data_IF_866993893866
#
_entry.id   IF_866993893866
#
_cell.length_a   1.000
_cell.length_b   1.000
_cell.length_c   1.000
_cell.angle_alpha   90.00
_cell.angle_beta   90.00
_cell.angle_gamma   90.00
#
_symmetry.space_group_name_H-M   'P 1'
#
loop_
_entity.id
_entity.type
_entity.pdbx_description
1 polymer ?
#
# COMPACT_ATOMS: atom_id res chain seq x y z
N UNK A 1 5.72 7.66 2.55
CA UNK A 1 6.86 7.18 2.76
C UNK A 1 6.92 5.90 3.42
N UNK A 2 6.74 5.17 3.85
CA UNK A 2 6.73 3.89 4.32
C UNK A 2 6.96 3.06 3.33
N UNK A 3 5.97 2.37 2.64
CA UNK A 3 6.36 1.49 1.39
C UNK A 3 7.66 1.31 0.78
N UNK A 4 8.30 2.55 0.20
CA UNK A 4 9.77 3.58 -0.54
C UNK A 4 10.83 2.42 0.94
N UNK A 5 10.41 2.95 2.06
CA UNK A 5 11.52 2.51 3.05
C UNK A 5 11.22 1.14 3.70
N UNK A 6 10.42 0.28 3.80
CA UNK A 6 10.18 -1.04 3.56
C UNK A 6 11.08 -1.85 2.47
N UNK A 7 11.07 -1.37 1.62
CA UNK A 7 11.50 -2.06 0.34
C UNK A 7 13.36 -1.78 0.03
N UNK A 8 13.39 -0.47 0.58
CA UNK A 8 14.97 -0.10 1.30
C UNK A 8 15.82 -0.94 1.80
N UNK A 9 15.29 -1.23 3.13
CA UNK A 9 14.67 -1.68 4.41
C UNK A 9 15.42 -3.54 4.15
N UNK A 10 14.62 -4.11 3.33
CA UNK A 10 15.11 -5.25 2.63
C UNK A 10 16.25 -5.19 1.30
N UNK A 11 16.65 -4.35 1.42
CA UNK A 11 18.19 -4.03 0.21
C UNK A 11 17.58 -4.13 -0.65
N UNK A 12 16.75 -3.68 -1.58
CA UNK A 12 16.56 -2.95 -2.90
C UNK A 12 17.02 -1.93 -3.12
N UNK A 13 17.80 -1.89 -4.68
CA UNK A 13 17.62 -0.57 -4.88
C UNK A 13 16.75 0.67 -5.11
N UNK A 14 17.16 1.93 -5.07
CA UNK A 14 16.25 2.69 -5.12
C UNK A 14 15.54 2.96 -5.74
N UNK A 15 15.52 2.71 -7.54
CA UNK A 15 14.71 2.72 -8.54
C UNK A 15 13.97 1.33 -8.22
N UNK A 16 14.19 0.08 -7.84
CA UNK A 16 13.08 -1.01 -8.02
C UNK A 16 12.38 -0.60 -6.83
N UNK A 17 13.14 -0.15 -5.54
CA UNK A 17 11.82 0.23 -3.95
C UNK A 17 11.35 1.40 -4.10
N UNK A 18 11.33 2.36 -5.46
CA UNK A 18 10.35 3.50 -5.72
C UNK A 18 9.28 2.80 -6.57
N UNK A 19 9.61 2.02 -7.65
CA UNK A 19 8.47 1.41 -8.19
C UNK A 19 7.88 0.55 -8.03
N UNK A 20 8.09 0.02 -6.60
CA UNK A 20 7.61 -0.99 -5.66
C UNK A 20 6.29 -0.19 -5.06
N UNK A 21 6.87 0.85 -4.52
CA UNK A 21 6.22 1.68 -3.10
C UNK A 21 5.06 2.57 -4.46
N UNK A 22 5.37 2.81 -5.22
CA UNK A 22 4.75 3.79 -6.21
C UNK A 22 3.23 2.41 -6.20
N UNK A 23 3.64 1.53 -7.15
CA UNK A 23 2.54 0.32 -7.42
C UNK A 23 1.75 0.19 -6.00
N UNK A 24 2.35 0.16 -5.09
CA UNK A 24 1.78 -0.74 -3.62
C UNK A 24 0.47 0.69 -3.17
N UNK A 25 0.86 1.95 -3.13
CA UNK A 25 0.30 3.11 -3.36
C UNK A 25 -1.13 3.11 -3.94
N UNK A 26 -0.35 2.95 -5.07
CA UNK A 26 -1.88 2.91 -6.38
C UNK A 26 -2.95 1.75 -6.41
N UNK A 27 -2.57 0.50 -5.67
CA UNK A 27 -3.35 -0.69 -6.05
C UNK A 27 -4.30 -0.35 -4.50
N UNK A 28 -3.22 0.12 -3.41
CA UNK A 28 -4.10 0.36 -2.07
C UNK A 28 -4.90 1.58 -2.22
N UNK A 29 -5.11 2.72 -3.30
CA UNK A 29 -6.40 3.55 -3.77
C UNK A 29 -6.89 2.87 -4.46
N UNK A 30 -6.77 1.97 -5.35
CA UNK A 30 -7.64 1.11 -5.90
C UNK A 30 -8.79 0.10 -5.24
N UNK A 31 -8.24 -0.13 -4.42
CA UNK A 31 -8.56 -1.14 -3.21
C UNK A 31 -8.95 -0.35 -2.21
N UNK A 32 -9.65 1.30 -2.17
CA UNK A 32 -10.16 1.73 -0.83
C UNK A 32 -11.69 1.73 -0.92
N UNK A 33 -12.08 1.56 0.15
CA UNK A 33 -13.53 1.51 0.45
C UNK A 33 -13.75 2.61 1.20
N UNK A 34 -15.07 2.54 1.11
CA UNK A 34 -15.97 4.39 1.35
C UNK A 34 -16.20 4.26 2.87
N UNK A 35 -15.26 5.11 3.38
CA UNK A 35 -15.99 5.40 4.82
C UNK A 35 -16.11 6.98 4.97
N UNK A 36 -17.08 6.92 5.86
CA UNK A 36 -17.52 8.51 5.80
C UNK A 36 -18.56 9.18 4.63
N UNK A 37 -18.73 10.38 4.47
CA UNK A 37 -19.11 11.06 3.19
C UNK A 37 -18.23 12.04 2.70
N UNK A 38 -17.00 11.78 2.84
CA UNK A 38 -15.95 12.85 2.08
C UNK A 38 -14.79 11.96 1.87
N UNK A 39 -13.21 12.53 2.20
CA UNK A 39 -12.28 11.55 1.21
C UNK A 39 -12.14 10.53 2.18
N UNK A 40 -11.73 9.21 1.72
CA UNK A 40 -11.98 8.26 2.04
C UNK A 40 -10.57 7.89 2.31
N UNK A 41 -10.00 6.37 2.89
CA UNK A 41 -8.54 6.19 3.26
C UNK A 41 -8.59 5.48 2.18
N UNK A 42 -6.92 5.15 2.02
CA UNK A 42 -6.46 3.87 1.10
C UNK A 42 -6.72 2.97 2.01
N UNK A 43 -6.57 1.91 1.40
CA UNK A 43 -7.05 0.55 2.00
C UNK A 43 -5.35 0.04 1.83
N UNK A 44 -4.55 -0.02 2.94
CA UNK A 44 -2.88 -0.52 3.44
C UNK A 44 -2.78 -1.67 3.23
N UNK A 45 -4.20 -2.41 3.70
CA UNK A 45 -4.75 -3.87 3.74
C UNK A 45 -4.35 -4.85 2.26
N UNK A 46 -5.19 -4.14 1.61
CA UNK A 46 -5.39 -4.86 0.00
C UNK A 46 -4.48 -6.01 -0.31
N UNK A 47 -3.22 -6.46 0.23
CA UNK A 47 -2.45 -8.01 -0.44
C UNK A 47 -3.80 -9.02 0.62
N UNK A 48 -3.49 -8.31 2.09
CA UNK A 48 -4.13 -9.23 2.66
C UNK A 48 -5.53 -9.95 2.74
N UNK A 49 -5.79 -11.50 3.06
CA UNK A 49 -6.68 -12.27 2.43
C UNK A 49 -7.89 -12.05 3.70
N UNK A 50 -9.03 -11.60 2.86
CA UNK A 50 -10.14 -11.19 4.01
C UNK A 50 -10.36 -11.56 5.06
N UNK A 51 -9.92 -13.08 5.19
CA UNK A 51 -10.23 -13.94 6.33
C UNK A 51 -9.00 -14.10 7.25
N UNK A 52 -8.12 -12.84 6.88
CA UNK A 52 -6.77 -12.69 8.02
C UNK A 52 -7.34 -12.13 9.26
N UNK A 53 -8.75 -11.42 9.67
CA UNK A 53 -9.24 -10.38 10.09
C UNK A 53 -9.54 -11.49 11.75
N UNK A 54 -9.69 -12.83 11.58
CA UNK A 54 -10.46 -13.65 12.57
C UNK A 54 -9.27 -14.03 13.45
#
# INVERSE_FOLDING_TARGET
ASALTSQLALGRDIESAFRSAKKFVWEAMKAAYPVGQGHGPLNQMWRLPKNAED
#
